data_IF_762640838415
#
_entry.id   IF_762640838415
#
_cell.length_a   1.000
_cell.length_b   1.000
_cell.length_c   1.000
_cell.angle_alpha   90.00
_cell.angle_beta   90.00
_cell.angle_gamma   90.00
#
_symmetry.space_group_name_H-M   'P 1'
#
loop_
_entity.id
_entity.type
_entity.pdbx_description
1 polymer ?
#
# COMPACT_ATOMS: atom_id res chain seq x y z
N UNK A 1 -30.90 -7.46 2.92
CA UNK A 1 -29.87 -7.77 2.35
C UNK A 1 -30.30 -8.62 0.99
N UNK A 2 -30.07 -8.32 -0.39
CA UNK A 2 -30.27 -9.03 -1.48
C UNK A 2 -29.96 -10.14 -1.73
N UNK A 3 -31.44 -11.10 -2.29
CA UNK A 3 -31.64 -12.67 -1.86
C UNK A 3 -29.88 -12.89 -2.70
N UNK A 4 -28.85 -13.75 -2.46
CA UNK A 4 -28.08 -14.69 -3.20
C UNK A 4 -28.58 -15.36 -3.92
N UNK A 5 -29.24 -15.29 -5.27
CA UNK A 5 -29.27 -16.06 -6.06
C UNK A 5 -28.32 -17.32 -6.65
N UNK A 6 -28.09 -18.72 -6.35
CA UNK A 6 -27.60 -19.02 -6.86
C UNK A 6 -28.19 -19.31 -7.90
N UNK A 7 -27.30 -19.36 -9.31
CA UNK A 7 -27.80 -19.85 -10.43
C UNK A 7 -27.97 -20.87 -10.65
N UNK A 8 -28.04 -21.79 -11.71
CA UNK A 8 -27.99 -23.20 -12.40
C UNK A 8 -26.67 -23.77 -12.46
N UNK A 9 -25.90 -22.49 -12.12
CA UNK A 9 -23.99 -22.98 -12.53
C UNK A 9 -23.40 -22.79 -10.98
N UNK A 10 -24.14 -22.85 -9.90
CA UNK A 10 -23.53 -22.33 -8.68
C UNK A 10 -22.37 -21.10 -8.71
N UNK A 11 -22.63 -20.34 -9.69
CA UNK A 11 -22.36 -18.70 -9.08
C UNK A 11 -23.24 -17.95 -8.46
N UNK A 12 -22.84 -17.40 -7.26
CA UNK A 12 -23.58 -16.49 -6.30
C UNK A 12 -23.48 -15.07 -6.55
N UNK A 13 -22.73 -14.55 -7.61
CA UNK A 13 -22.85 -13.22 -8.30
C UNK A 13 -22.60 -13.64 -9.96
N UNK A 14 -23.55 -13.89 -10.64
CA UNK A 14 -23.47 -14.03 -12.07
C UNK A 14 -23.88 -12.95 -13.13
N UNK A 15 -23.88 -11.55 -12.46
CA UNK A 15 -23.89 -10.56 -13.17
C UNK A 15 -22.45 -9.84 -13.46
N UNK A 16 -22.23 -9.02 -14.34
CA UNK A 16 -20.70 -7.95 -14.31
C UNK A 16 -21.23 -6.88 -14.76
N UNK A 17 -20.25 -6.10 -14.19
CA UNK A 17 -20.33 -4.42 -13.78
C UNK A 17 -19.27 -4.71 -14.58
N UNK A 18 -18.82 -3.29 -15.69
CA UNK A 18 -17.49 -3.20 -15.53
C UNK A 18 -17.70 -1.29 -16.15
N UNK A 19 -16.46 -0.62 -15.74
CA UNK A 19 -16.66 0.92 -15.91
C UNK A 19 -14.98 1.49 -16.57
N UNK A 20 -14.85 1.76 -17.41
CA UNK A 20 -13.43 2.62 -17.68
C UNK A 20 -12.97 3.88 -16.67
N UNK A 21 -11.39 3.62 -16.37
CA UNK A 21 -10.86 4.09 -15.59
C UNK A 21 -9.50 4.60 -16.54
N UNK A 22 -8.85 5.82 -16.04
CA UNK A 22 -7.76 6.47 -16.58
C UNK A 22 -6.48 5.16 -15.78
N UNK A 23 -5.58 5.28 -16.30
CA UNK A 23 -4.26 4.99 -15.43
C UNK A 23 -3.85 5.24 -13.64
N UNK A 24 -4.06 6.62 -13.48
CA UNK A 24 -4.30 6.89 -12.31
C UNK A 24 -5.23 6.19 -11.27
N UNK A 25 -6.65 6.13 -12.03
CA UNK A 25 -7.79 5.83 -11.16
C UNK A 25 -7.53 4.31 -10.96
N UNK A 26 -6.68 3.92 -11.69
CA UNK A 26 -6.71 2.18 -11.50
C UNK A 26 -5.67 1.69 -10.45
N UNK A 27 -4.63 2.63 -10.36
CA UNK A 27 -3.42 2.76 -9.54
C UNK A 27 -3.89 3.05 -8.04
N UNK A 28 -5.25 4.12 -8.33
CA UNK A 28 -5.88 4.39 -6.73
C UNK A 28 -6.19 3.28 -6.58
N UNK A 29 -7.50 2.73 -7.65
CA UNK A 29 -8.08 1.64 -6.71
C UNK A 29 -7.40 0.28 -6.44
N UNK A 30 -5.82 -0.15 -7.38
CA UNK A 30 -5.55 -1.01 -6.56
C UNK A 30 -4.80 -1.00 -5.51
N UNK A 31 -4.13 0.42 -5.21
CA UNK A 31 -3.55 0.49 -3.45
C UNK A 31 -4.72 1.00 -2.81
N UNK A 32 -6.23 0.86 -2.37
CA UNK A 32 -7.13 0.74 -1.77
C UNK A 32 -7.75 -0.53 -1.54
N UNK A 33 -8.02 -1.44 -2.47
CA UNK A 33 -8.16 -2.75 -2.75
C UNK A 33 -7.18 -3.33 -1.80
N UNK A 34 -5.84 -3.38 -2.54
CA UNK A 34 -4.63 -3.78 -1.10
C UNK A 34 -4.63 -3.43 0.03
N UNK A 35 -4.92 -2.29 0.53
CA UNK A 35 -4.77 -1.82 1.58
C UNK A 35 -6.06 -2.04 2.29
N UNK A 36 -7.26 -2.71 1.92
CA UNK A 36 -8.42 -2.89 2.40
C UNK A 36 -8.45 -4.40 2.98
N UNK A 37 -7.18 -5.30 2.20
CA UNK A 37 -7.25 -6.73 2.75
C UNK A 37 -8.43 -7.36 1.73
N UNK A 38 -9.01 -6.49 1.14
CA UNK A 38 -10.19 -7.34 0.19
C UNK A 38 -10.07 -7.87 -1.22
N UNK A 39 -10.88 -8.51 -1.72
CA UNK A 39 -10.72 -8.53 -3.04
C UNK A 39 -11.44 -7.36 -4.28
N UNK A 40 -10.49 -7.19 -4.93
CA UNK A 40 -11.39 -6.12 -5.92
C UNK A 40 -12.91 -6.18 -6.08
N UNK A 41 -13.99 -6.70 -6.08
CA UNK A 41 -14.88 -7.54 -6.35
C UNK A 41 -16.04 -6.67 -4.89
N UNK A 42 -15.35 -7.69 -3.98
CA UNK A 42 -15.59 -7.43 -2.52
C UNK A 42 -15.53 -5.65 -2.10
N UNK A 43 -14.46 -5.09 -2.64
CA UNK A 43 -14.03 -3.87 -2.03
C UNK A 43 -14.99 -2.89 -2.78
N UNK A 44 -14.80 -3.05 -4.27
CA UNK A 44 -15.82 -2.59 -5.01
C UNK A 44 -17.55 -2.53 -4.77
N UNK A 45 -17.91 -3.57 -4.46
CA UNK A 45 -19.39 -3.86 -3.89
C UNK A 45 -19.56 -3.30 -2.74
N UNK A 46 -18.98 -3.35 -1.39
CA UNK A 46 -19.09 -2.33 -0.18
C UNK A 46 -18.89 -0.88 -0.41
N UNK A 47 -18.28 0.02 -1.60
CA UNK A 47 -18.19 1.02 -1.78
C UNK A 47 -19.00 1.35 -2.39
N UNK A 48 -19.89 0.88 -3.39
CA UNK A 48 -21.04 0.80 -3.89
C UNK A 48 -22.55 0.72 -3.34
N UNK A 49 -22.67 -0.04 -2.10
CA UNK A 49 -23.53 -0.42 -1.48
C UNK A 49 -23.25 0.95 0.10
N UNK A 50 -22.46 1.58 -0.17
CA UNK A 50 -22.40 2.45 1.51
C UNK A 50 -21.92 1.50 2.82
N UNK A 51 -21.50 0.02 2.32
CA UNK A 51 -20.60 -0.41 3.63
C UNK A 51 -19.65 -0.35 3.85
N UNK A 52 -19.62 -0.32 4.97
CA UNK A 52 -17.92 -0.17 5.77
C UNK A 52 -17.05 -1.14 5.46
N UNK A 53 -16.04 -0.29 4.87
CA UNK A 53 -14.61 -1.19 4.50
C UNK A 53 -13.67 -1.21 5.89
N UNK A 54 -14.01 -2.26 6.72
CA UNK A 54 -13.32 -2.49 7.78
C UNK A 54 -11.60 -3.06 7.65
N UNK A 55 -11.02 -2.40 7.70
CA UNK A 55 -9.42 -3.25 7.41
C UNK A 55 -9.49 -4.67 8.45
N UNK A 56 -10.03 -5.87 8.23
CA UNK A 56 -9.87 -7.19 9.39
C UNK A 56 -8.30 -7.28 9.09
N UNK A 57 -7.78 -7.89 10.75
CA UNK A 57 -6.50 -8.42 10.38
C UNK A 57 -6.64 -9.65 9.88
N UNK A 58 -5.55 -9.90 8.60
CA UNK A 58 -5.22 -10.73 7.88
C UNK A 58 -3.90 -11.14 7.30
N UNK A 59 -3.36 -12.05 7.12
CA UNK A 59 -1.99 -12.57 6.96
C UNK A 59 -1.25 -11.78 5.97
N UNK A 60 -2.17 -11.50 5.24
CA UNK A 60 -1.88 -10.55 4.13
C UNK A 60 -1.96 -9.05 4.02
N UNK A 61 -2.67 -8.61 4.94
CA UNK A 61 -2.10 -7.61 6.12
C UNK A 61 -1.12 -6.95 6.56
N UNK A 62 -0.89 -8.11 7.54
CA UNK A 62 0.70 -8.05 8.41
C UNK A 62 1.72 -8.26 7.06
N UNK A 63 1.89 -9.11 6.06
CA UNK A 63 2.62 -8.53 4.97
C UNK A 63 3.00 -7.61 4.70
N UNK A 64 1.67 -7.08 4.02
CA UNK A 64 2.23 -5.75 3.95
C UNK A 64 2.58 -4.30 4.72
N UNK A 65 2.17 -4.52 5.97
CA UNK A 65 2.50 -3.64 6.89
C UNK A 65 3.90 -3.84 7.09
N UNK A 66 4.24 -4.81 7.15
CA UNK A 66 5.87 -5.37 7.64
C UNK A 66 6.39 -4.96 6.60
N UNK A 67 6.15 -5.43 5.13
CA UNK A 67 7.08 -4.80 4.35
C UNK A 67 6.70 -3.02 4.12
N UNK A 68 6.03 -2.25 4.47
CA UNK A 68 5.88 -1.10 4.59
C UNK A 68 7.00 -0.45 5.82
N UNK A 69 6.78 -1.58 7.04
CA UNK A 69 7.71 -0.81 7.91
C UNK A 69 9.33 -1.41 8.07
N UNK A 70 9.15 -2.32 6.95
CA UNK A 70 10.99 -2.52 6.25
C UNK A 70 11.62 -1.32 5.23
N UNK A 71 10.39 -1.15 4.60
CA UNK A 71 11.13 0.15 3.94
C UNK A 71 11.38 1.25 4.54
N UNK A 72 10.46 1.79 5.55
CA UNK A 72 11.17 2.54 6.81
C UNK A 72 12.07 2.17 6.95
N UNK A 73 12.46 1.17 7.69
CA UNK A 73 13.92 0.69 8.62
C UNK A 73 14.99 1.20 7.92
N UNK A 74 14.93 0.80 6.21
CA UNK A 74 15.95 1.04 5.41
C UNK A 74 16.34 2.11 5.24
N UNK A 75 15.41 3.40 4.85
CA UNK A 75 15.29 5.12 4.96
C UNK A 75 16.11 5.02 6.62
N UNK A 76 15.56 5.06 7.49
CA UNK A 76 16.24 5.46 8.90
C UNK A 76 18.15 4.35 9.01
N UNK A 77 18.07 3.54 8.65
CA UNK A 77 19.47 3.25 8.24
C UNK A 77 20.46 3.69 7.27
N UNK A 78 20.01 4.11 6.67
CA UNK A 78 20.36 5.20 5.60
C UNK A 78 20.82 6.19 5.58
N UNK A 79 19.94 7.19 6.53
CA UNK A 79 20.13 8.44 7.52
C UNK A 79 20.96 8.24 8.53
N UNK A 80 21.26 7.04 9.32
CA UNK A 80 22.02 6.67 10.19
C UNK A 80 24.08 6.24 9.64
N UNK A 81 23.69 5.71 8.83
CA UNK A 81 24.54 5.27 7.74
C UNK A 81 25.12 7.10 7.21
N UNK A 82 24.60 7.97 6.69
CA UNK A 82 25.05 8.75 6.43
C UNK A 82 25.81 10.00 7.42
N UNK A 83 24.78 9.90 9.12
CA UNK A 83 25.76 10.81 10.24
C UNK A 83 26.92 10.03 10.81
N UNK A 84 27.64 8.82 10.02
CA UNK A 84 28.72 8.10 10.29
C UNK A 84 29.60 8.36 9.30
N UNK A 85 29.75 9.51 8.72
CA UNK A 85 31.05 10.47 8.13
C UNK A 85 31.75 10.56 9.56
N UNK A 86 32.71 10.09 9.56
CA UNK A 86 33.73 10.13 10.29
C UNK A 86 34.14 11.67 10.96
N UNK A 87 34.32 12.11 11.79
CA UNK A 87 34.31 13.24 12.52
C UNK A 87 35.94 13.88 12.05
N UNK A 88 36.77 12.95 11.99
CA UNK A 88 37.94 13.20 10.65
C UNK A 88 37.72 13.32 9.17
N UNK A 89 37.12 13.02 8.60
CA UNK A 89 36.51 13.68 7.01
C UNK A 89 35.56 14.70 7.22
N UNK A 90 34.86 15.16 8.64
CA UNK A 90 34.63 16.42 8.41
C UNK A 90 35.52 17.61 8.74
N UNK A 91 36.68 17.18 9.79
CA UNK A 91 37.76 18.29 10.38
C UNK A 91 38.34 17.74 8.66
N UNK A 92 38.78 17.33 7.70
CA UNK A 92 39.63 17.45 6.51
C UNK A 92 38.42 18.27 5.40
N UNK A 93 37.35 18.08 5.76
CA UNK A 93 36.96 19.26 4.77
C UNK A 93 36.59 20.60 4.86
N UNK A 94 36.67 20.91 6.44
CA UNK A 94 36.26 22.32 6.82
C UNK A 94 38.06 23.03 6.73
N UNK A 95 38.99 22.26 6.90
CA UNK A 95 40.43 22.28 6.79
C UNK A 95 40.91 23.34 5.29
N UNK A 96 40.36 22.05 4.51
CA UNK A 96 40.35 22.70 2.80
C UNK A 96 39.43 23.32 2.26
N UNK A 97 38.06 23.82 2.71
CA UNK A 97 37.20 25.30 2.67
C UNK A 97 38.36 26.35 3.09
N UNK A 98 38.62 26.25 4.16
CA UNK A 98 39.35 27.59 5.22
C UNK A 98 40.70 27.96 4.50
N UNK A 99 41.21 27.56 3.67
CA UNK A 99 42.68 27.55 2.89
C UNK A 99 42.51 28.26 1.85
N UNK A 100 41.30 28.82 1.42
CA UNK A 100 41.27 30.20 0.00
C UNK A 100 40.88 31.29 0.87
#
# INVERSE_FOLDING_TARGET
MSMKNLDRKNRWRNKTVAFRVSPDEDEQLETMVRLSGLTKQDYITRRLLCLDVIVQGNPRVYKALRNQLAAVLTELQRIEAGKSVDDELLDINILMNNST
#
